data_IF_218208828210
#
_entry.id   IF_218208828210
#
_cell.length_a   1.000
_cell.length_b   1.000
_cell.length_c   1.000
_cell.angle_alpha   90.00
_cell.angle_beta   90.00
_cell.angle_gamma   90.00
#
_symmetry.space_group_name_H-M   'P 1'
#
loop_
_entity.id
_entity.type
_entity.pdbx_description
1 polymer ?
#
# COMPACT_ATOMS: atom_id res chain seq x y z
N UNK A 1 -8.15 23.38 -6.67
CA UNK A 1 -7.53 22.31 -6.78
C UNK A 1 -8.88 20.98 -7.37
N UNK A 2 -8.35 20.58 -8.16
CA UNK A 2 -8.71 19.85 -8.94
C UNK A 2 -8.84 18.47 -8.62
N UNK A 3 -10.02 17.61 -7.90
CA UNK A 3 -10.28 16.44 -7.59
C UNK A 3 -10.86 15.98 -9.24
N UNK A 4 -9.75 15.05 -9.37
CA UNK A 4 -10.46 14.06 -10.80
C UNK A 4 -10.51 12.72 -10.48
N UNK A 5 -11.48 12.08 -11.22
CA UNK A 5 -11.29 10.36 -11.01
C UNK A 5 -10.53 9.71 -11.87
N UNK A 6 -9.31 9.31 -11.74
CA UNK A 6 -8.26 8.72 -12.46
C UNK A 6 -8.80 8.10 -13.73
N UNK A 7 -9.17 8.74 -15.05
CA UNK A 7 -9.10 8.61 -16.28
C UNK A 7 -7.96 9.31 -17.08
N UNK A 8 -7.13 8.74 -16.76
CA UNK A 8 -5.75 9.30 -17.26
C UNK A 8 -5.82 8.05 -19.00
N UNK A 9 -6.23 9.01 -20.30
CA UNK A 9 -5.44 8.77 -21.25
C UNK A 9 -4.35 9.22 -21.37
N UNK A 10 -3.78 8.76 -21.43
CA UNK A 10 -2.43 9.29 -21.67
C UNK A 10 -1.89 9.12 -23.44
N UNK A 11 -1.56 10.38 -24.26
CA UNK A 11 -1.30 10.15 -25.44
C UNK A 11 0.54 10.08 -24.65
N UNK A 12 0.97 9.53 -25.81
CA UNK A 12 2.27 9.02 -25.56
C UNK A 12 2.77 10.26 -26.96
N UNK A 13 3.99 11.37 -26.06
CA UNK A 13 4.19 12.14 -26.63
C UNK A 13 5.83 11.67 -26.24
N UNK A 14 6.61 11.34 -27.38
CA UNK A 14 7.73 10.92 -27.41
C UNK A 14 8.83 12.26 -26.56
N UNK A 15 9.48 12.24 -25.68
CA UNK A 15 10.48 13.27 -25.03
C UNK A 15 11.76 12.60 -24.65
N UNK A 16 12.50 13.86 -25.39
CA UNK A 16 14.03 13.30 -25.78
C UNK A 16 14.55 13.23 -24.08
N UNK A 17 15.57 12.20 -23.52
CA UNK A 17 16.19 12.08 -22.54
C UNK A 17 16.68 13.31 -22.38
N UNK A 18 16.42 14.17 -21.27
CA UNK A 18 17.38 14.93 -20.62
C UNK A 18 17.92 13.61 -19.36
N UNK A 19 19.18 14.23 -19.28
CA UNK A 19 20.39 13.19 -18.95
C UNK A 19 20.05 13.97 -16.93
N UNK A 20 19.62 12.53 -16.30
CA UNK A 20 20.37 12.41 -14.76
C UNK A 20 19.27 12.95 -13.87
N UNK A 21 18.18 12.49 -13.57
CA UNK A 21 17.01 11.98 -12.79
C UNK A 21 15.86 11.06 -13.15
N UNK A 22 16.31 9.66 -13.15
CA UNK A 22 14.71 8.98 -13.52
C UNK A 22 13.78 9.33 -12.59
N UNK A 23 12.92 9.81 -13.27
CA UNK A 23 11.47 10.23 -12.58
C UNK A 23 11.02 9.18 -12.61
N UNK A 24 10.16 9.02 -11.32
CA UNK A 24 9.26 7.61 -11.26
C UNK A 24 7.39 8.45 -12.50
N UNK A 25 7.20 7.47 -13.18
CA UNK A 25 5.97 7.37 -13.88
C UNK A 25 5.20 6.66 -12.79
N UNK A 26 3.33 6.46 -13.00
CA UNK A 26 2.18 6.13 -12.82
C UNK A 26 1.58 5.54 -13.71
N UNK A 27 1.22 4.26 -13.32
CA UNK A 27 0.17 3.48 -14.21
C UNK A 27 -0.95 2.70 -12.79
N UNK A 28 -2.00 2.93 -12.49
CA UNK A 28 -2.83 2.44 -12.29
C UNK A 28 -3.57 1.05 -12.71
N UNK A 29 -3.67 -0.32 -12.00
CA UNK A 29 -3.66 -1.60 -13.25
C UNK A 29 -5.20 -2.06 -12.43
N UNK A 30 -5.90 -0.58 -11.49
CA UNK A 30 -7.35 -1.26 -11.21
C UNK A 30 -8.03 -0.32 -12.57
N UNK A 31 -8.98 -1.85 -12.82
CA UNK A 31 -10.30 -1.68 -13.63
C UNK A 31 -11.29 -1.61 -13.50
N UNK A 32 -12.31 -0.45 -13.52
CA UNK A 32 -13.56 -0.22 -13.09
C UNK A 32 -13.89 -0.05 -14.18
N UNK A 33 -14.65 -1.59 -14.74
CA UNK A 33 -15.55 -1.83 -16.08
C UNK A 33 -16.98 -1.89 -15.02
N UNK A 34 -17.96 -1.59 -15.67
CA UNK A 34 -19.07 -1.46 -15.58
C UNK A 34 -19.89 -2.73 -15.06
N UNK A 35 -19.01 -4.21 -15.10
CA UNK A 35 -19.52 -5.34 -14.86
C UNK A 35 -19.59 -5.13 -13.21
N UNK A 36 -20.92 -5.88 -13.24
CA UNK A 36 -21.05 -5.77 -11.84
C UNK A 36 -20.60 -7.25 -11.10
N UNK A 37 -20.19 -8.01 -11.73
CA UNK A 37 -19.28 -9.35 -11.16
C UNK A 37 -17.76 -9.15 -11.32
N UNK A 38 -16.74 -7.74 -11.67
CA UNK A 38 -15.49 -7.56 -11.30
C UNK A 38 -15.56 -7.17 -10.03
N UNK A 39 -14.73 -7.71 -9.19
CA UNK A 39 -14.31 -7.46 -7.51
C UNK A 39 -13.16 -5.99 -7.99
N UNK A 40 -14.00 -5.37 -7.32
CA UNK A 40 -12.66 -3.76 -7.19
C UNK A 40 -11.37 -3.91 -6.26
N UNK A 41 -10.40 -3.60 -6.67
CA UNK A 41 -9.26 -3.86 -6.29
C UNK A 41 -8.24 -3.11 -6.72
N UNK A 42 -7.21 -2.84 -5.74
CA UNK A 42 -6.26 -1.62 -5.74
C UNK A 42 -5.12 -2.48 -6.24
N UNK A 43 -4.54 -1.75 -7.42
CA UNK A 43 -2.79 -1.91 -8.10
C UNK A 43 -2.29 -0.48 -8.77
N UNK A 44 -1.70 -0.24 -8.25
CA UNK A 44 -0.75 1.54 -8.51
C UNK A 44 0.66 0.58 -8.74
N UNK A 45 1.06 0.99 -10.08
CA UNK A 45 2.25 0.97 -10.55
C UNK A 45 3.35 2.15 -10.34
N UNK A 46 4.53 2.35 -9.50
CA UNK A 46 5.20 3.78 -9.80
C UNK A 46 6.96 2.78 -9.93
N UNK A 47 7.45 3.50 -11.18
CA UNK A 47 8.58 3.00 -12.31
C UNK A 47 9.57 3.62 -12.63
N UNK A 48 10.50 3.74 -13.02
CA UNK A 48 11.30 4.03 -13.88
C UNK A 48 11.93 2.99 -14.72
N UNK A 49 13.10 3.16 -15.47
CA UNK A 49 13.91 2.52 -15.96
C UNK A 49 14.45 0.76 -15.27
N UNK A 50 14.86 1.44 -14.36
CA UNK A 50 15.17 0.13 -13.34
C UNK A 50 14.26 -0.53 -12.28
N UNK A 51 13.73 0.11 -11.89
CA UNK A 51 13.11 -0.08 -10.37
C UNK A 51 11.35 -0.13 -10.87
N UNK A 52 10.78 -0.90 -9.89
CA UNK A 52 9.13 -1.10 -9.88
C UNK A 52 9.02 -0.81 -8.59
N UNK A 53 8.02 -0.18 -8.29
CA UNK A 53 7.31 0.02 -6.47
C UNK A 53 5.48 -1.16 -7.15
N UNK A 54 4.99 -1.56 -6.44
CA UNK A 54 3.82 -2.00 -6.83
C UNK A 54 3.11 -1.62 -5.42
N UNK A 55 2.48 -0.93 -5.34
CA UNK A 55 1.25 -0.51 -4.40
C UNK A 55 0.21 -1.01 -4.33
N UNK A 56 -0.07 -2.32 -3.47
CA UNK A 56 -1.02 -3.04 -3.29
C UNK A 56 -1.22 -4.31 -4.90
N UNK A 57 -1.62 -5.08 -4.61
CA UNK A 57 -2.24 -6.17 -5.45
C UNK A 57 -3.16 -7.11 -5.27
N UNK A 58 -4.52 -6.30 -5.25
CA UNK A 58 -5.61 -7.09 -4.72
C UNK A 58 -6.60 -7.51 -5.38
N UNK A 59 -5.83 -8.20 -6.77
CA UNK A 59 -6.38 -9.61 -7.47
C UNK A 59 -5.20 -10.33 -8.07
N UNK A 60 -5.65 -11.51 -8.16
CA UNK A 60 -4.49 -12.49 -9.47
C UNK A 60 -4.61 -11.93 -10.56
N UNK A 61 -5.47 -11.04 -10.90
CA UNK A 61 -5.31 -10.87 -12.54
C UNK A 61 -4.40 -9.60 -12.82
N UNK A 62 -4.33 -8.68 -11.36
CA UNK A 62 -3.52 -7.32 -10.98
C UNK A 62 -1.67 -8.48 -11.19
N UNK A 63 -1.97 -9.43 -10.28
CA UNK A 63 -0.25 -9.94 -10.81
C UNK A 63 0.03 -10.50 -12.35
N UNK A 64 -0.75 -11.01 -12.56
CA UNK A 64 -0.68 -11.13 -14.10
C UNK A 64 -0.66 -10.15 -15.25
N UNK A 65 -1.12 -8.97 -14.42
CA UNK A 65 -1.02 -7.74 -15.25
C UNK A 65 0.72 -7.05 -15.06
N UNK A 66 1.04 -7.18 -13.73
CA UNK A 66 2.68 -6.72 -12.89
C UNK A 66 3.36 -7.40 -14.16
N UNK A 67 3.07 -8.91 -13.92
CA UNK A 67 4.40 -9.96 -14.73
C UNK A 67 3.96 -9.58 -16.13
N UNK A 68 3.16 -9.31 -17.16
CA UNK A 68 3.03 -8.61 -17.79
C UNK A 68 3.70 -7.46 -18.56
N UNK A 69 3.41 -6.81 -17.25
CA UNK A 69 4.23 -5.49 -17.56
C UNK A 69 5.86 -5.77 -17.43
N UNK A 70 6.23 -6.32 -16.56
CA UNK A 70 7.69 -6.93 -16.29
C UNK A 70 8.56 -6.96 -17.55
N UNK A 71 7.68 -8.57 -18.11
CA UNK A 71 8.06 -8.77 -19.20
C UNK A 71 8.27 -7.81 -20.49
N UNK A 72 7.65 -6.96 -20.64
CA UNK A 72 7.84 -5.48 -21.54
C UNK A 72 8.86 -4.64 -20.90
N UNK A 73 9.33 -4.55 -19.81
CA UNK A 73 10.31 -3.93 -19.30
C UNK A 73 11.52 -4.45 -18.40
N UNK A 74 11.64 -5.18 -19.53
CA UNK A 74 13.49 -6.02 -18.56
C UNK A 74 14.62 -5.24 -18.08
N UNK A 75 14.74 -4.24 -18.32
CA UNK A 75 15.39 -3.68 -17.37
C UNK A 75 15.12 -3.23 -15.93
N UNK A 76 13.80 -3.42 -15.48
CA UNK A 76 13.29 -3.60 -13.77
C UNK A 76 14.38 -4.78 -13.44
N UNK A 77 15.15 -4.68 -12.22
CA UNK A 77 15.90 -5.79 -11.86
C UNK A 77 15.52 -5.81 -9.85
N UNK A 78 14.67 -4.32 -9.65
CA UNK A 78 14.73 -4.02 -8.42
C UNK A 78 13.45 -3.83 -8.02
N UNK A 79 12.50 -4.38 -7.49
CA UNK A 79 10.91 -4.17 -7.04
C UNK A 79 10.77 -3.70 -5.52
N UNK A 80 9.94 -2.98 -5.30
CA UNK A 80 9.75 -2.44 -3.89
C UNK A 80 7.59 -3.35 -3.68
N UNK A 81 7.65 -4.23 -2.86
CA UNK A 81 6.33 -4.40 -2.65
C UNK A 81 5.33 -3.48 -1.39
N UNK A 82 4.60 -2.54 -1.43
CA UNK A 82 3.52 -1.62 -0.46
C UNK A 82 2.18 -2.41 -0.21
N UNK A 83 2.15 -3.25 0.30
CA UNK A 83 0.83 -3.38 1.52
C UNK A 83 -0.21 -2.01 1.91
N UNK A 84 -0.96 -1.78 1.70
CA UNK A 84 -1.76 -0.35 2.47
C UNK A 84 -1.89 -0.87 3.49
N UNK A 85 -3.14 -1.83 3.49
CA UNK A 85 -3.84 -2.73 4.73
C UNK A 85 -4.25 -3.84 4.66
N UNK A 86 -4.87 -4.68 5.16
CA UNK A 86 -5.44 -5.58 5.87
C UNK A 86 -6.55 -6.50 4.35
N UNK A 87 -7.18 -5.65 3.63
CA UNK A 87 -8.42 -5.69 3.40
C UNK A 87 -8.34 -7.33 1.93
N UNK A 88 -8.71 -7.45 1.43
CA UNK A 88 -8.28 -8.74 0.31
C UNK A 88 -8.62 -8.44 -0.83
N UNK A 89 -9.39 -7.13 -1.38
CA UNK A 89 -9.37 -6.54 -2.33
C UNK A 89 -7.68 -5.56 -2.39
N UNK A 90 -7.18 -5.49 -1.56
CA UNK A 90 -5.50 -4.69 -1.28
C UNK A 90 -4.26 -5.89 -1.59
N UNK A 91 -4.86 -7.20 -1.28
CA UNK A 91 -3.72 -7.81 -0.94
C UNK A 91 -3.71 -9.42 -1.75
N UNK A 92 -5.04 -9.89 -2.11
CA UNK A 92 -5.58 -11.31 -3.09
C UNK A 92 -4.13 -11.76 -3.81
N UNK A 93 -3.81 -10.54 -4.79
CA UNK A 93 -2.83 -10.83 -5.47
C UNK A 93 -1.11 -11.01 -5.18
N UNK A 94 -0.81 -10.59 -3.77
CA UNK A 94 -0.15 -10.09 -3.23
C UNK A 94 1.50 -11.67 -3.62
N UNK A 95 0.66 -12.94 -2.88
CA UNK A 95 1.65 -13.71 -2.74
C UNK A 95 1.63 -14.29 -4.16
N UNK A 96 0.53 -14.68 -4.57
CA UNK A 96 1.21 -15.09 -6.83
C UNK A 96 2.12 -13.86 -7.10
N UNK A 97 2.04 -12.65 -6.93
CA UNK A 97 3.22 -12.12 -7.34
C UNK A 97 4.74 -12.10 -6.82
N UNK A 98 4.61 -12.42 -5.80
CA UNK A 98 5.59 -12.74 -4.57
C UNK A 98 6.54 -14.21 -5.22
N UNK A 99 5.27 -14.91 -5.63
CA UNK A 99 5.90 -16.06 -6.34
C UNK A 99 6.35 -16.61 -7.55
N UNK A 100 6.04 -15.52 -8.57
CA UNK A 100 6.65 -14.95 -9.64
C UNK A 100 7.88 -14.36 -9.49
N UNK A 101 7.93 -13.35 -8.97
CA UNK A 101 9.07 -12.77 -8.60
C UNK A 101 10.33 -13.24 -7.97
N UNK A 102 9.54 -14.17 -7.30
CA UNK A 102 10.65 -14.98 -6.30
C UNK A 102 11.86 -15.77 -7.60
N UNK A 103 10.93 -16.33 -8.48
CA UNK A 103 10.69 -17.62 -9.67
C UNK A 103 11.90 -17.16 -10.96
N UNK A 104 11.83 -15.73 -10.80
CA UNK A 104 12.82 -14.61 -11.86
C UNK A 104 13.78 -14.08 -11.21
N UNK A 105 14.02 -14.76 -9.97
CA UNK A 105 15.12 -13.78 -9.45
C UNK A 105 14.89 -12.11 -8.93
N UNK A 106 14.27 -11.90 -8.95
CA UNK A 106 13.93 -9.73 -8.78
C UNK A 106 14.45 -9.97 -7.71
N UNK A 107 15.20 -8.17 -7.26
CA UNK A 107 15.32 -8.30 -6.06
C UNK A 107 14.46 -7.86 -5.38
N UNK A 108 13.66 -8.20 -4.22
CA UNK A 108 12.75 -7.60 -4.00
C UNK A 108 12.91 -7.55 -2.57
N UNK A 109 12.18 -6.18 -1.96
CA UNK A 109 11.64 -5.52 -0.72
C UNK A 109 10.52 -5.48 -0.24
N UNK A 110 9.92 -5.99 0.60
CA UNK A 110 7.90 -6.02 1.06
C UNK A 110 8.17 -4.60 1.88
N UNK A 111 7.77 -3.75 2.26
CA UNK A 111 7.07 -2.93 3.28
C UNK A 111 5.58 -2.78 4.25
N UNK A 112 5.62 -3.29 4.38
CA UNK A 112 3.82 -3.35 5.37
C UNK A 112 3.97 -3.37 6.60
N UNK A 113 3.13 -3.20 7.23
CA UNK A 113 2.93 -2.62 8.48
C UNK A 113 3.25 -3.84 9.59
N UNK A 114 4.71 -4.10 9.75
CA UNK A 114 4.79 -4.83 10.93
C UNK A 114 4.57 -4.73 12.86
N UNK A 115 3.44 -4.82 12.60
CA UNK A 115 2.58 -4.59 14.00
C UNK A 115 3.39 -5.31 15.19
N UNK A 116 4.01 -6.11 15.76
CA UNK A 116 4.29 -6.77 16.16
C UNK A 116 5.48 -5.67 16.95
N UNK A 117 5.64 -4.98 15.82
CA UNK A 117 6.50 -3.56 16.73
C UNK A 117 6.39 -2.20 17.16
N UNK A 118 4.99 -2.43 17.37
CA UNK A 118 4.34 -1.03 17.38
C UNK A 118 3.27 -1.81 19.04
N UNK A 119 2.97 -2.88 19.18
CA UNK A 119 2.76 -4.01 19.79
C UNK A 119 2.95 -3.45 21.65
N UNK A 120 3.47 -3.06 21.34
CA UNK A 120 4.07 -1.91 22.82
C UNK A 120 3.18 -0.44 23.21
N UNK A 121 3.03 -0.05 22.19
CA UNK A 121 2.11 1.22 21.85
C UNK A 121 0.88 0.93 21.83
N UNK A 122 -0.01 -0.26 20.95
CA UNK A 122 -0.68 -0.66 21.24
C UNK A 122 -1.56 -0.90 22.67
N UNK A 123 -0.57 -1.41 23.56
CA UNK A 123 -0.87 -2.37 24.46
C UNK A 123 -1.12 -0.83 25.71
N UNK A 124 -0.39 0.19 25.27
CA UNK A 124 -0.45 1.46 26.14
C UNK A 124 -2.18 2.12 25.93
N UNK A 125 -2.40 1.73 24.95
CA UNK A 125 -3.61 2.18 24.67
C UNK A 125 -5.13 1.01 25.18
N UNK A 126 -4.78 0.32 26.14
CA UNK A 126 -5.40 -0.78 27.02
C UNK A 126 -5.51 -0.14 28.18
N UNK A 127 -6.61 0.28 29.36
CA UNK A 127 -6.42 0.39 30.48
C UNK A 127 -7.14 -0.99 31.45
N UNK A 128 -6.24 -1.81 30.90
CA UNK A 128 -6.53 -3.40 31.63
C UNK A 128 -4.77 -3.71 32.14
N UNK A 129 -4.62 -4.00 33.18
CA UNK A 129 -3.13 -3.67 33.71
C UNK A 129 -3.00 -5.58 33.69
N UNK A 130 -4.10 -6.07 33.58
CA UNK A 130 -3.74 -7.71 32.91
C UNK A 130 -3.42 -8.14 31.77
N UNK A 131 -3.45 -7.51 30.64
CA UNK A 131 -3.49 -7.66 29.31
C UNK A 131 -1.58 -7.90 29.22
N UNK A 132 -1.30 -8.82 28.45
CA UNK A 132 0.14 -8.92 28.28
C UNK A 132 0.36 -8.46 26.77
N UNK A 133 1.69 -8.13 27.00
CA UNK A 133 2.41 -7.88 25.39
C UNK A 133 2.25 -9.20 24.61
N UNK A 134 2.46 -10.43 24.72
CA UNK A 134 2.07 -11.87 24.03
C UNK A 134 0.77 -11.94 23.64
N UNK A 135 -0.37 -11.31 24.67
CA UNK A 135 -2.00 -11.37 24.19
C UNK A 135 -1.64 -10.40 23.36
N UNK A 136 -1.38 -9.12 23.53
CA UNK A 136 -1.70 -7.91 22.41
C UNK A 136 -0.81 -8.34 21.12
N UNK A 137 -0.06 -9.04 20.93
CA UNK A 137 0.91 -9.56 19.28
C UNK A 137 0.28 -10.73 18.80
N UNK A 138 -0.43 -11.83 19.63
CA UNK A 138 -0.80 -12.50 19.30
C UNK A 138 -2.40 -11.86 18.56
N UNK A 139 -2.79 -11.42 19.57
CA UNK A 139 -4.47 -10.59 18.94
C UNK A 139 -4.06 -9.80 18.05
N UNK A 140 -2.68 -9.08 17.37
CA UNK A 140 -2.61 -8.35 16.39
C UNK A 140 -2.63 -9.14 14.87
N UNK A 141 -1.81 -10.30 15.21
CA UNK A 141 -1.59 -11.33 14.25
C UNK A 141 -2.77 -12.24 13.83
N UNK A 142 -4.13 -11.69 14.64
CA UNK A 142 -4.99 -12.60 14.42
C UNK A 142 -6.15 -11.26 13.54
N UNK A 143 -5.89 -10.27 13.78
CA UNK A 143 -6.54 -9.31 13.32
C UNK A 143 -6.24 -8.92 11.99
N UNK A 144 -4.94 -8.85 11.91
CA UNK A 144 -4.11 -9.01 10.94
C UNK A 144 -3.14 -10.22 9.56
N UNK A 145 -4.48 -10.99 9.66
CA UNK A 145 -4.15 -12.25 9.05
C UNK A 145 -3.34 -11.99 7.56
N UNK A 146 -4.34 -11.58 6.83
CA UNK A 146 -3.34 -11.28 5.41
C UNK A 146 -2.00 -11.15 5.32
N UNK A 147 -2.15 -9.68 6.27
CA UNK A 147 -0.48 -9.15 6.01
C UNK A 147 0.17 -9.98 6.78
N UNK A 148 -0.22 -10.69 7.55
CA UNK A 148 0.75 -11.84 8.41
C UNK A 148 1.03 -12.67 7.25
N UNK A 149 0.57 -13.42 6.69
CA UNK A 149 0.57 -14.28 5.93
C UNK A 149 1.56 -14.07 4.55
N UNK A 150 1.24 -12.31 3.56
CA UNK A 150 2.11 -11.81 3.19
C UNK A 150 3.58 -11.75 3.60
N UNK A 151 3.78 -11.39 5.19
CA UNK A 151 4.89 -11.38 5.87
C UNK A 151 5.47 -12.48 5.73
N UNK A 152 5.24 -13.91 6.08
CA UNK A 152 5.47 -15.07 6.39
C UNK A 152 5.81 -15.32 5.03
N UNK A 153 5.33 -14.95 4.06
CA UNK A 153 5.29 -15.68 2.64
C UNK A 153 6.72 -15.09 2.19
N UNK A 154 7.09 -14.29 2.29
CA UNK A 154 7.89 -12.91 1.89
C UNK A 154 9.34 -13.40 2.40
N UNK A 155 9.46 -14.19 3.87
CA UNK A 155 10.54 -14.59 4.85
C UNK A 155 10.91 -15.35 4.45
N UNK A 156 9.98 -16.54 3.89
CA UNK A 156 10.51 -17.84 2.97
C UNK A 156 10.65 -17.83 1.80
N UNK A 157 10.28 -16.86 1.09
CA UNK A 157 10.64 -16.63 0.27
C UNK A 157 12.36 -15.90 -0.20
N UNK A 158 12.72 -15.80 1.17
CA UNK A 158 13.74 -14.43 1.31
C UNK A 158 14.02 -13.20 0.72
N UNK A 159 13.04 -12.71 1.07
CA UNK A 159 12.36 -11.06 0.33
C UNK A 159 12.84 -10.11 1.60
N UNK A 160 13.71 -9.09 1.50
CA UNK A 160 13.51 -8.16 2.61
C UNK A 160 12.69 -8.03 3.10
N UNK A 161 11.97 -7.65 4.52
CA UNK A 161 10.69 -7.23 4.76
C UNK A 161 11.48 -6.06 6.02
N UNK A 162 10.51 -5.02 5.59
CA UNK A 162 10.46 -3.99 6.29
C UNK A 162 9.40 -3.39 6.99
N UNK A 163 9.35 -2.35 7.73
CA UNK A 163 8.12 -1.89 8.35
C UNK A 163 8.00 -0.51 7.77
N UNK A 164 6.86 -0.54 7.33
CA UNK A 164 6.60 0.88 6.69
C UNK A 164 6.28 2.31 7.95
N UNK A 165 7.59 2.50 8.33
CA UNK A 165 7.76 3.73 9.22
C UNK A 165 7.55 4.67 8.67
N UNK A 166 6.79 5.65 8.92
CA UNK A 166 7.01 7.35 8.10
C UNK A 166 8.48 7.80 8.24
N UNK A 167 8.96 8.35 7.12
CA UNK A 167 10.02 8.91 6.43
C UNK A 167 10.64 7.50 6.08
N UNK A 168 10.09 6.39 6.25
CA UNK A 168 10.99 5.22 5.35
C UNK A 168 11.70 5.79 4.13
N UNK A 169 11.67 5.57 3.53
CA UNK A 169 12.39 6.20 2.02
C UNK A 169 13.11 5.09 0.92
N UNK A 170 12.48 4.91 -0.30
CA UNK A 170 12.86 3.88 -1.44
C UNK A 170 12.33 4.59 -2.89
N UNK A 171 13.42 4.72 -3.76
CA UNK A 171 12.87 4.70 -5.19
C UNK A 171 12.10 6.16 -5.58
N UNK A 172 13.24 7.20 -4.21
CA UNK A 172 11.98 7.97 -5.03
C UNK A 172 11.10 8.11 -4.19
N UNK A 173 10.46 7.54 -3.67
CA UNK A 173 8.97 7.52 -2.86
C UNK A 173 9.52 7.64 -1.34
N UNK A 174 8.69 7.85 -0.62
CA UNK A 174 8.48 8.18 1.12
C UNK A 174 7.33 8.20 1.44
N UNK A 175 7.34 7.05 2.58
CA UNK A 175 6.20 6.52 3.80
C UNK A 175 5.97 7.54 4.52
N UNK A 176 4.60 8.27 4.81
CA UNK A 176 4.12 9.39 5.21
C UNK A 176 3.31 9.16 5.86
N UNK A 177 2.66 8.65 6.19
CA UNK A 177 1.29 7.68 7.14
C UNK A 177 1.12 6.25 7.08
N UNK A 178 0.54 6.10 8.41
CA UNK A 178 -0.06 6.15 9.45
C UNK A 178 1.63 6.65 10.25
N UNK A 179 1.63 7.66 11.28
CA UNK A 179 1.84 7.99 12.58
C UNK A 179 1.99 6.47 12.95
N UNK A 180 3.04 5.95 14.03
CA UNK A 180 3.08 5.55 15.04
C UNK A 180 2.09 5.21 16.13
N UNK A 181 1.08 6.45 16.39
CA UNK A 181 0.10 6.86 17.26
C UNK A 181 -0.99 6.69 16.58
N UNK A 182 -1.43 7.35 15.21
CA UNK A 182 -2.67 6.68 14.59
C UNK A 182 -2.61 5.64 14.46
N UNK A 183 -1.88 4.71 14.17
CA UNK A 183 -1.72 2.84 13.64
C UNK A 183 -1.98 1.95 15.01
N UNK A 184 -1.56 2.94 16.24
CA UNK A 184 -1.65 2.12 17.47
C UNK A 184 -3.11 2.33 17.69
N UNK A 185 -3.96 3.70 17.83
CA UNK A 185 -5.22 4.05 18.03
C UNK A 185 -6.06 3.11 17.32
N UNK A 186 -5.94 2.94 16.22
CA UNK A 186 -6.82 1.48 14.92
C UNK A 186 -6.32 0.48 15.51
N UNK A 187 -5.69 0.10 15.55
CA UNK A 187 -5.06 -1.24 15.90
C UNK A 187 -5.79 -1.56 17.61
N UNK A 188 -5.50 -1.04 18.79
CA UNK A 188 -6.28 -1.12 19.77
C UNK A 188 -8.06 -0.48 19.79
N UNK A 189 -8.37 0.10 19.00
CA UNK A 189 -9.72 0.16 18.42
C UNK A 189 -10.17 -1.18 17.91
N UNK A 190 -9.93 -1.44 17.03
CA UNK A 190 -9.77 -2.89 16.33
C UNK A 190 -10.24 -4.41 17.14
N UNK A 191 -8.79 -4.06 17.88
CA UNK A 191 -8.97 -4.95 19.35
C UNK A 191 -10.52 -5.07 20.32
N UNK A 192 -10.58 -3.76 20.37
CA UNK A 192 -11.62 -3.48 21.45
C UNK A 192 -12.96 -3.87 20.80
N UNK A 193 -13.11 -3.44 19.77
CA UNK A 193 -14.51 -3.13 19.50
C UNK A 193 -15.07 -4.02 18.22
N UNK A 194 -13.74 -5.14 17.64
CA UNK A 194 -13.92 -5.67 16.42
C UNK A 194 -13.84 -4.95 15.64
N UNK A 195 -13.17 -5.84 14.49
CA UNK A 195 -13.01 -5.34 13.21
C UNK A 195 -13.76 -4.40 12.07
N UNK A 196 -15.08 -4.68 12.57
CA UNK A 196 -16.17 -3.94 12.06
C UNK A 196 -16.44 -3.11 12.13
N UNK A 197 -15.60 -2.15 13.44
CA UNK A 197 -15.62 -0.93 13.87
C UNK A 197 -15.53 -0.14 12.89
N UNK A 198 -16.31 1.59 12.84
CA UNK A 198 -15.71 2.01 12.15
C UNK A 198 -14.82 3.53 12.77
N UNK A 199 -14.08 3.98 11.86
CA UNK A 199 -13.14 5.54 12.19
C UNK A 199 -13.86 6.20 10.83
N UNK A 200 -14.71 7.46 11.18
CA UNK A 200 -15.41 8.26 9.93
C UNK A 200 -15.72 7.56 8.60
N UNK A 201 -16.49 6.84 8.96
CA UNK A 201 -17.05 5.89 7.94
C UNK A 201 -16.28 4.42 7.47
N UNK A 202 -15.04 4.96 7.51
CA UNK A 202 -14.16 3.71 6.99
C UNK A 202 -14.15 2.62 8.52
N UNK A 203 -14.04 1.25 7.88
CA UNK A 203 -13.50 0.41 8.99
C UNK A 203 -11.84 0.87 9.66
N UNK A 204 -11.88 0.44 10.46
CA UNK A 204 -10.67 0.12 11.45
C UNK A 204 -9.34 -0.36 10.66
N UNK A 205 -9.62 -1.46 10.03
CA UNK A 205 -8.64 -1.89 9.00
C UNK A 205 -8.27 -1.01 8.01
N UNK A 206 -9.39 -0.48 7.20
CA UNK A 206 -9.24 0.91 6.22
C UNK A 206 -8.31 1.82 7.00
N UNK A 207 -8.48 2.57 8.10
CA UNK A 207 -8.39 3.59 8.69
C UNK A 207 -7.01 4.00 8.61
N UNK A 208 -5.79 2.94 8.66
CA UNK A 208 -4.72 2.99 9.00
C UNK A 208 -3.71 2.49 8.01
N UNK A 209 -4.23 2.82 6.70
CA UNK A 209 -3.78 2.49 5.31
C UNK A 209 -2.32 2.99 5.13
N UNK A 210 -1.49 2.51 4.46
CA UNK A 210 0.03 2.79 4.42
C UNK A 210 -0.27 4.04 3.48
N UNK A 211 0.41 5.47 3.66
CA UNK A 211 0.29 6.34 2.74
C UNK A 211 1.79 6.45 2.07
N UNK A 212 1.79 6.58 1.19
CA UNK A 212 2.93 6.72 0.14
C UNK A 212 2.95 8.05 -0.98
N UNK A 213 3.99 8.99 -0.32
CA UNK A 213 4.55 10.26 -0.92
C UNK A 213 5.34 9.64 -2.37
N UNK A 214 5.34 10.65 -3.58
CA UNK A 214 6.07 9.61 -4.42
C UNK A 214 6.61 11.43 -5.25
N UNK A 215 7.57 11.15 -6.09
CA UNK A 215 7.79 12.57 -7.05
C UNK A 215 7.54 12.08 -8.88
N UNK A 216 6.76 12.51 -9.32
CA UNK A 216 6.64 11.58 -10.76
C UNK A 216 7.00 12.65 -11.71
N UNK A 217 7.38 12.10 -12.57
CA UNK A 217 7.61 13.19 -14.08
C UNK A 217 6.89 14.34 -14.16
N UNK A 218 7.49 15.20 -14.40
CA UNK A 218 7.42 16.54 -14.38
C UNK A 218 7.25 17.48 -13.20
N UNK A 219 8.19 16.36 -11.60
CA UNK A 219 8.01 16.88 -10.56
C UNK A 219 6.47 16.95 -9.92
N UNK A 220 5.20 16.68 -10.23
CA UNK A 220 4.09 16.57 -9.76
C UNK A 220 4.12 15.40 -8.67
N UNK A 221 3.96 16.24 -7.14
CA UNK A 221 4.00 15.58 -6.19
C UNK A 221 2.76 14.50 -5.59
N UNK A 222 2.35 12.81 -5.77
CA UNK A 222 2.09 12.55 -5.46
C UNK A 222 1.41 11.81 -4.32
N UNK A 223 -0.01 11.71 -3.25
CA UNK A 223 -0.12 10.55 -2.81
C UNK A 223 -0.92 9.08 -3.02
N UNK A 224 -0.10 8.50 -2.75
CA UNK A 224 -1.05 7.14 -2.59
C UNK A 224 -1.43 7.18 -0.95
N UNK A 225 -2.64 6.42 -0.76
CA UNK A 225 -3.13 6.50 0.65
C UNK A 225 -4.05 5.38 0.37
N UNK A 226 -4.77 4.54 -0.17
CA UNK A 226 -5.18 3.21 0.17
C UNK A 226 -6.50 3.40 -0.28
N UNK A 227 -7.27 2.93 1.58
CA UNK A 227 -8.09 3.17 1.73
C UNK A 227 -8.44 4.22 3.31
N UNK A 228 -7.78 4.81 3.30
CA UNK A 228 -7.26 5.80 4.79
C UNK A 228 -8.05 6.65 5.19
N UNK A 229 -8.74 6.56 6.41
CA UNK A 229 -9.91 7.60 6.42
C UNK A 229 -9.31 9.00 6.95
N UNK A 230 -9.91 10.27 6.00
CA UNK A 230 -9.78 11.86 5.68
C UNK A 230 -9.22 12.13 6.79
N UNK A 231 -9.26 11.81 8.22
CA UNK A 231 -8.60 12.85 9.68
C UNK A 231 -7.25 12.31 9.67
N UNK A 232 -6.70 10.87 9.04
CA UNK A 232 -5.88 10.93 8.88
C UNK A 232 -4.41 11.20 7.60
N UNK A 233 -5.16 11.87 6.90
CA UNK A 233 -4.24 12.62 5.55
C UNK A 233 -3.97 13.73 6.02
N UNK A 234 -3.18 14.12 5.94
CA UNK A 234 -1.74 15.11 6.45
C UNK A 234 -1.57 15.80 5.23
N UNK A 235 -1.66 17.31 5.33
CA UNK A 235 -0.90 18.27 4.40
C UNK A 235 -1.47 18.19 2.91
N UNK A 236 -2.38 17.89 2.80
CA UNK A 236 -3.17 17.50 1.23
C UNK A 236 -2.80 18.49 0.39
N UNK A 237 -3.04 19.82 0.58
CA UNK A 237 -2.56 21.24 -0.07
C UNK A 237 -1.16 21.16 -0.68
N UNK A 238 0.02 20.06 -0.34
CA UNK A 238 0.96 19.66 -0.35
C UNK A 238 1.35 18.90 -1.84
N UNK A 239 0.26 18.33 -2.21
CA UNK A 239 -0.05 17.20 -3.46
C UNK A 239 -0.83 17.83 -4.38
N UNK A 240 0.30 17.75 -5.87
CA UNK A 240 -0.76 18.06 -7.22
C UNK A 240 -2.16 16.88 -7.45
N UNK A 241 -1.21 15.51 -6.85
CA UNK A 241 -2.01 14.25 -7.57
C UNK A 241 -2.31 13.42 -6.33
N UNK A 242 -3.73 13.42 -6.03
CA UNK A 242 -3.76 12.26 -4.48
C UNK A 242 -4.84 11.18 -5.24
N UNK A 243 -4.62 10.05 -5.02
CA UNK A 243 -5.19 8.65 -4.87
C UNK A 243 -6.71 9.22 -4.34
N UNK A 244 -8.12 8.99 -4.80
CA UNK A 244 -9.42 9.02 -4.06
C UNK A 244 -9.01 7.45 -3.12
N UNK A 245 -9.22 7.61 -1.28
CA UNK A 245 -9.70 6.75 -0.50
C UNK A 245 -10.49 6.06 -1.16
N UNK A 246 -10.58 4.54 -0.50
CA UNK A 246 -11.69 3.95 -0.58
C UNK A 246 -12.56 3.92 -1.64
N UNK A 247 -11.70 3.72 -3.14
CA UNK A 247 -11.89 3.52 -4.78
C UNK A 247 -12.41 4.78 -5.14
N UNK A 248 -12.42 5.60 -4.56
CA UNK A 248 -13.42 7.20 -4.57
C UNK A 248 -14.89 6.78 -4.12
N UNK A 249 -15.80 5.84 -3.52
CA UNK A 249 -16.40 5.45 -3.12
C UNK A 249 -17.20 7.12 -2.09
N UNK A 250 -18.32 7.47 -2.95
CA UNK A 250 -18.58 8.87 -2.00
C UNK A 250 -19.54 8.06 -0.45
N UNK A 251 -19.48 8.26 0.52
CA UNK A 251 -20.85 7.82 1.47
C UNK A 251 -21.78 8.94 1.70
N UNK A 252 -22.68 7.55 1.32
CA UNK A 252 -24.08 8.34 1.11
C UNK A 252 -25.21 9.14 2.49
#
# INVERSE_FOLDING_TARGET
>A
MLILPLRIKCKQQALRPSCGKDFMKLQALSHYDHDTDTRYGDCILLYNATVLVVYDCGHKMHAEAVEQFLLNNSLITTIYLVVSHNDSDHTDGMIELMEYLHNHEYNVTLYSALYLKSARTVLKQFDDDRRTLSATKEHILETFDNIKEIVEKAEDLGFSVKNAEVNASFAGCVIVGPTEEEFSEVVAKAIKDGEVSHIEGETVMNAASIQLRCTLDGQLTTLLCGDASPSYLHNLDTYQIIQLPHHGKLDN
#
